data_IF_790460295921
#
_entry.id   IF_790460295921
#
_cell.length_a   1.000
_cell.length_b   1.000
_cell.length_c   1.000
_cell.angle_alpha   90.00
_cell.angle_beta   90.00
_cell.angle_gamma   90.00
#
_symmetry.space_group_name_H-M   'P 1'
#
loop_
_entity.id
_entity.type
_entity.pdbx_description
1 polymer ?
#
# COMPACT_ATOMS: atom_id res chain seq x y z
N UNK A 1 -8.30 16.73 1.89
CA UNK A 1 -9.60 15.69 1.51
C UNK A 1 -8.48 14.78 1.69
N UNK A 2 -8.39 13.54 2.05
CA UNK A 2 -7.34 12.17 2.10
C UNK A 2 -7.57 11.53 0.69
N UNK A 3 -6.64 10.94 0.31
CA UNK A 3 -6.89 10.33 -1.45
C UNK A 3 -6.44 9.16 -1.39
N UNK A 4 -7.12 8.57 -2.36
CA UNK A 4 -6.33 6.76 -2.74
C UNK A 4 -5.39 6.81 -3.12
N UNK A 5 -4.09 6.38 -2.17
CA UNK A 5 -2.75 6.69 -3.05
C UNK A 5 -2.19 5.41 -4.08
N UNK A 6 -2.35 4.48 -3.07
CA UNK A 6 -2.16 3.33 -4.09
C UNK A 6 -2.92 1.91 -3.58
N UNK A 7 -2.61 0.91 -4.42
CA UNK A 7 -3.03 -0.80 -4.40
C UNK A 7 -2.33 -1.79 -3.27
N UNK A 8 -2.51 -2.47 -3.12
CA UNK A 8 -1.90 -3.79 -2.24
C UNK A 8 -2.90 -4.99 -3.04
N UNK A 9 -1.32 -6.18 -3.40
CA UNK A 9 -2.28 -7.20 -3.97
C UNK A 9 -1.67 -8.66 -3.11
N UNK A 10 -2.07 -9.26 -2.55
CA UNK A 10 -1.32 -10.47 -1.72
C UNK A 10 -1.19 -11.20 -2.61
N UNK A 11 -0.20 -12.14 -3.11
CA UNK A 11 0.60 -13.36 -4.07
C UNK A 11 1.44 -14.53 -3.26
N UNK A 12 0.69 -15.59 -3.38
CA UNK A 12 1.48 -16.82 -2.72
C UNK A 12 3.11 -17.25 -3.36
N UNK A 13 3.49 -16.65 -5.30
CA UNK A 13 4.94 -16.74 -5.81
C UNK A 13 4.86 -15.60 -6.49
N UNK A 14 5.69 -14.37 -5.98
CA UNK A 14 6.00 -13.35 -6.36
C UNK A 14 6.41 -13.35 -8.14
N UNK A 15 7.09 -14.58 -8.47
CA UNK A 15 7.89 -15.01 -9.98
C UNK A 15 7.03 -15.37 -10.74
N UNK A 16 5.64 -16.27 -10.31
CA UNK A 16 4.58 -16.34 -11.12
C UNK A 16 3.45 -14.90 -11.61
N UNK A 17 3.11 -14.16 -10.21
CA UNK A 17 2.70 -13.05 -10.26
C UNK A 17 3.05 -11.68 -11.10
N UNK A 18 4.65 -11.38 -11.08
CA UNK A 18 5.22 -11.02 -11.91
C UNK A 18 5.20 -11.15 -12.93
N UNK A 19 4.57 -12.08 -13.98
CA UNK A 19 4.59 -12.61 -15.29
C UNK A 19 3.36 -12.99 -15.42
N UNK A 20 2.55 -12.77 -14.80
CA UNK A 20 1.20 -12.82 -15.58
C UNK A 20 0.59 -11.38 -15.67
N UNK A 21 0.70 -10.35 -14.45
CA UNK A 21 0.90 -8.83 -14.12
C UNK A 21 1.68 -7.69 -15.21
N UNK A 22 2.52 -8.63 -16.08
CA UNK A 22 3.48 -8.33 -16.90
C UNK A 22 2.76 -8.53 -18.10
N UNK A 23 2.39 -10.04 -18.42
CA UNK A 23 2.14 -10.20 -19.58
C UNK A 23 0.88 -9.57 -19.92
N UNK A 24 -0.57 -9.43 -19.11
CA UNK A 24 -2.09 -9.38 -19.13
C UNK A 24 -1.52 -7.93 -19.18
N UNK A 25 -1.31 -7.36 -18.41
CA UNK A 25 -1.51 -5.49 -18.03
C UNK A 25 -0.23 -4.98 -18.75
N UNK A 26 1.14 -5.26 -19.03
CA UNK A 26 2.21 -4.69 -18.78
C UNK A 26 3.14 -3.85 -18.27
N UNK A 27 2.36 -4.50 -16.78
CA UNK A 27 3.05 -3.87 -15.56
C UNK A 27 4.67 -4.20 -15.63
N UNK A 28 5.19 -2.99 -14.73
CA UNK A 28 6.32 -2.96 -14.27
C UNK A 28 6.36 -3.86 -12.68
N UNK A 29 6.98 -4.46 -12.91
CA UNK A 29 6.93 -4.75 -10.95
C UNK A 29 8.14 -5.32 -10.71
N UNK A 30 8.69 -4.28 -9.05
CA UNK A 30 10.34 -3.83 -9.10
C UNK A 30 10.61 -4.67 -7.48
N UNK A 31 11.09 -4.89 -7.01
CA UNK A 31 11.76 -5.55 -5.78
C UNK A 31 12.28 -4.11 -5.23
N UNK A 32 11.49 -3.95 -3.85
CA UNK A 32 11.69 -2.94 -2.63
C UNK A 32 13.10 -3.25 -1.89
N UNK A 33 14.33 -2.29 -2.46
CA UNK A 33 15.42 -2.89 -1.19
C UNK A 33 15.02 -3.16 0.13
N UNK A 34 15.37 -3.70 0.94
CA UNK A 34 14.98 -3.65 2.71
C UNK A 34 14.17 -4.57 2.71
N UNK A 35 12.89 -5.01 1.73
CA UNK A 35 11.94 -5.33 1.96
C UNK A 35 11.89 -7.18 2.48
N UNK A 36 13.20 -7.40 2.43
CA UNK A 36 13.17 -8.95 2.57
C UNK A 36 12.73 -9.86 1.70
N UNK A 37 12.16 -9.24 0.41
CA UNK A 37 11.97 -9.71 -0.72
C UNK A 37 10.76 -10.16 -0.84
N UNK A 38 9.91 -9.83 0.42
CA UNK A 38 8.42 -10.20 0.57
C UNK A 38 7.14 -8.70 0.33
N UNK A 39 8.04 -7.73 -0.10
CA UNK A 39 6.95 -6.32 -0.52
C UNK A 39 7.71 -6.35 -2.06
N UNK A 40 6.96 -6.06 -3.22
CA UNK A 40 7.43 -5.47 -4.66
C UNK A 40 6.76 -4.27 -5.19
N UNK A 41 6.85 -3.56 -5.53
CA UNK A 41 6.56 -2.15 -5.95
C UNK A 41 5.54 -2.69 -7.40
N UNK A 42 4.80 -1.88 -8.20
CA UNK A 42 3.68 -2.19 -9.22
C UNK A 42 3.59 -0.95 -9.51
N UNK A 43 4.16 -0.44 -10.98
CA UNK A 43 4.09 0.76 -11.59
C UNK A 43 3.11 0.29 -13.05
N UNK A 44 2.08 0.74 -12.96
CA UNK A 44 0.88 0.71 -13.59
C UNK A 44 0.60 1.90 -14.76
N UNK A 45 1.58 2.87 -14.62
CA UNK A 45 1.74 4.33 -15.05
C UNK A 45 3.22 4.56 -15.19
N UNK A 46 3.00 5.62 -16.20
CA UNK A 46 4.29 6.47 -16.07
C UNK A 46 5.16 6.93 -14.70
N UNK A 47 6.19 6.65 -14.97
CA UNK A 47 7.23 7.09 -13.31
C UNK A 47 7.99 7.84 -13.43
N UNK A 48 8.61 9.43 -13.11
CA UNK A 48 9.86 9.91 -12.88
C UNK A 48 11.09 9.24 -12.56
N UNK A 49 12.11 9.65 -12.60
CA UNK A 49 13.37 9.48 -11.81
C UNK A 49 13.75 8.92 -10.51
N UNK A 50 12.38 9.50 -9.69
CA UNK A 50 12.03 9.76 -7.90
C UNK A 50 11.20 8.27 -8.09
N UNK A 51 10.65 7.59 -8.79
CA UNK A 51 9.83 6.96 -8.97
C UNK A 51 8.16 7.42 -8.87
N UNK A 52 7.72 8.50 -9.46
CA UNK A 52 6.70 9.50 -8.98
C UNK A 52 5.96 9.47 -10.22
N UNK A 53 4.75 9.07 -10.00
CA UNK A 53 3.28 9.01 -10.80
C UNK A 53 3.31 10.27 -11.96
N UNK A 54 3.45 10.28 -13.35
CA UNK A 54 3.78 10.95 -14.14
C UNK A 54 2.49 11.90 -14.58
N UNK A 55 1.16 10.91 -14.28
CA UNK A 55 -0.10 10.97 -15.13
C UNK A 55 -0.96 11.24 -13.77
N UNK A 56 -1.95 12.58 -13.91
CA UNK A 56 -2.54 12.92 -13.06
C UNK A 56 -3.53 11.85 -12.31
N UNK A 57 -3.76 11.56 -11.41
CA UNK A 57 -4.77 10.78 -10.63
C UNK A 57 -4.29 9.24 -11.02
N UNK A 58 -3.82 9.04 -11.54
CA UNK A 58 -3.07 7.29 -12.40
C UNK A 58 -2.39 7.25 -10.41
N UNK A 59 -2.38 6.05 -10.27
CA UNK A 59 -2.13 5.11 -8.91
C UNK A 59 -1.10 3.48 -9.45
N UNK A 60 -0.16 4.12 -8.55
CA UNK A 60 0.71 2.92 -8.43
C UNK A 60 0.26 1.79 -7.38
N UNK A 61 1.36 0.65 -7.39
CA UNK A 61 0.29 -0.38 -5.90
C UNK A 61 1.87 -1.22 -5.51
N UNK A 62 1.55 -2.47 -4.88
CA UNK A 62 2.23 -3.02 -4.74
C UNK A 62 1.80 -4.60 -4.24
N UNK A 63 2.77 -5.66 -4.82
CA UNK A 63 2.55 -7.27 -4.55
C UNK A 63 3.38 -7.39 -3.13
N UNK A 64 2.50 -8.10 -1.92
CA UNK A 64 3.24 -8.84 -0.85
C UNK A 64 2.74 -9.93 -0.81
N UNK A 65 3.81 -10.73 -0.38
CA UNK A 65 3.65 -12.32 -0.22
C UNK A 65 2.90 -12.34 1.08
N UNK A 66 1.57 -13.18 0.54
CA UNK A 66 0.65 -14.04 1.83
C UNK A 66 1.19 -14.39 3.36
N UNK A 67 0.80 -14.24 4.13
CA UNK A 67 1.44 -14.20 5.21
C UNK A 67 2.58 -13.75 6.08
N UNK A 68 2.80 -12.51 5.14
CA UNK A 68 4.20 -11.70 5.52
C UNK A 68 3.84 -10.14 6.07
N UNK A 69 2.41 -10.13 6.16
CA UNK A 69 2.27 -8.71 6.80
C UNK A 69 0.70 -9.09 7.98
N UNK A 70 0.37 -10.29 8.17
CA UNK A 70 -0.88 -10.66 8.68
C UNK A 70 -2.18 -10.34 8.07
N UNK A 71 -2.25 -9.75 6.51
CA UNK A 71 -3.27 -9.64 5.76
C UNK A 71 -3.48 -10.59 4.99
N UNK A 72 -4.07 -10.87 3.96
CA UNK A 72 -4.63 -11.59 3.16
C UNK A 72 -5.65 -11.58 2.25
N UNK A 73 -6.22 -9.95 1.85
CA UNK A 73 -6.93 -9.08 0.70
C UNK A 73 -5.88 -8.53 0.06
N UNK A 74 -6.51 -8.00 -1.21
CA UNK A 74 -6.33 -6.72 -1.57
C UNK A 74 -6.85 -5.71 -0.80
N UNK A 75 -6.36 -4.85 -0.97
CA UNK A 75 -6.45 -3.27 0.24
C UNK A 75 -6.25 -2.41 -0.41
N UNK A 76 -6.11 -1.28 -0.60
CA UNK A 76 -6.23 0.22 -1.01
C UNK A 76 -5.28 1.08 0.05
N UNK A 77 -4.65 1.44 -0.08
CA UNK A 77 -3.95 2.75 0.59
C UNK A 77 -3.88 4.29 0.54
N UNK A 78 -4.56 4.88 1.84
CA UNK A 78 -5.33 6.32 1.90
C UNK A 78 -4.17 6.96 2.23
N UNK A 79 -3.72 8.05 1.71
CA UNK A 79 -2.92 9.18 2.11
C UNK A 79 -3.04 10.19 3.08
N UNK A 80 -2.38 10.16 4.27
CA UNK A 80 -3.04 11.18 5.18
C UNK A 80 -1.84 11.61 5.75
N UNK A 81 -2.14 12.86 6.29
CA UNK A 81 -1.45 13.96 7.01
C UNK A 81 -1.13 13.49 8.12
N UNK A 82 -1.68 12.65 9.11
CA UNK A 82 -1.69 12.15 10.57
C UNK A 82 -2.23 10.70 10.61
N UNK A 83 -1.52 9.65 10.50
CA UNK A 83 -2.34 8.23 10.96
C UNK A 83 -2.70 8.36 12.47
N UNK A 84 -2.28 8.92 13.43
CA UNK A 84 -2.39 8.71 14.95
C UNK A 84 -4.29 10.18 14.79
N UNK A 85 -4.02 10.62 13.67
CA UNK A 85 -5.41 11.49 14.01
C UNK A 85 -6.64 11.00 13.23
N UNK A 86 -6.29 10.20 12.36
CA UNK A 86 -7.16 9.18 11.69
C UNK A 86 -7.35 8.08 12.26
N UNK A 87 -6.84 7.24 12.96
CA UNK A 87 -6.75 6.31 14.07
C UNK A 87 -7.84 6.71 14.99
N UNK A 88 -8.05 7.78 15.59
CA UNK A 88 -9.09 8.38 16.37
C UNK A 88 -10.04 8.54 15.59
N UNK A 89 -10.32 9.15 14.56
CA UNK A 89 -11.47 8.93 13.53
C UNK A 89 -11.66 7.53 12.83
N UNK A 90 -11.10 6.77 12.52
CA UNK A 90 -11.34 5.28 12.34
C UNK A 90 -12.05 4.68 13.40
N UNK A 91 -12.02 4.45 15.33
CA UNK A 91 -12.24 4.33 16.24
C UNK A 91 -13.74 4.86 16.20
N UNK A 92 -13.37 6.22 16.20
CA UNK A 92 -14.97 7.23 16.48
C UNK A 92 -16.06 6.42 15.56
N UNK A 93 -16.16 6.26 14.35
CA UNK A 93 -16.79 5.90 13.32
C UNK A 93 -16.85 4.83 13.43
N UNK A 94 -16.42 3.44 14.41
CA UNK A 94 -17.17 2.44 14.46
C UNK A 94 -15.77 1.23 13.42
N UNK A 95 -15.04 1.82 13.01
CA UNK A 95 -13.55 0.98 12.46
C UNK A 95 -12.86 0.77 13.59
N UNK A 96 -11.64 -0.28 13.58
CA UNK A 96 -10.98 -1.10 13.96
C UNK A 96 -9.70 -1.00 13.78
N UNK A 97 -8.48 -0.56 14.28
CA UNK A 97 -7.57 -0.62 14.04
C UNK A 97 -6.65 -2.48 14.17
N UNK A 98 -6.35 -2.61 12.69
CA UNK A 98 -6.02 -4.11 12.35
C UNK A 98 -4.24 -3.74 12.88
N UNK A 99 -3.73 -3.12 12.41
CA UNK A 99 -2.67 -2.70 12.56
C UNK A 99 -2.25 -1.58 12.74
N UNK A 100 -1.14 -1.58 14.43
CA UNK A 100 -0.89 0.58 14.43
C UNK A 100 -0.13 0.39 13.94
N UNK A 101 -0.51 1.86 14.10
CA UNK A 101 1.43 2.67 13.41
C UNK A 101 3.04 2.41 13.35
N UNK A 102 3.25 2.09 12.70
CA UNK A 102 4.88 1.64 12.42
C UNK A 102 5.40 2.60 11.51
N UNK A 103 6.86 2.77 11.63
CA UNK A 103 7.86 3.35 10.86
C UNK A 103 7.89 2.21 9.50
N UNK A 104 8.02 2.81 8.33
CA UNK A 104 7.78 2.28 6.95
C UNK A 104 9.90 3.00 6.97
N UNK A 105 10.91 1.90 6.84
CA UNK A 105 12.08 2.85 6.97
C UNK A 105 11.85 4.61 7.61
N UNK A 106 12.60 5.10 6.85
CA UNK A 106 12.45 6.69 7.42
C UNK A 106 11.76 7.41 6.55
N UNK A 107 11.09 6.71 5.79
CA UNK A 107 10.04 7.52 4.35
C UNK A 107 8.62 7.72 4.60
N UNK A 108 8.37 6.91 5.99
CA UNK A 108 6.70 6.78 5.81
C UNK A 108 6.47 6.21 7.40
N UNK A 109 5.08 6.57 7.85
CA UNK A 109 3.85 5.29 8.87
C UNK A 109 3.41 4.90 7.91
N UNK A 110 2.44 3.69 8.16
CA UNK A 110 1.90 2.99 7.93
C UNK A 110 1.05 2.61 8.97
N UNK A 111 0.45 2.16 8.66
CA UNK A 111 -1.63 1.30 9.67
C UNK A 111 -2.13 0.51 8.83
N UNK A 112 -2.83 -0.17 9.51
CA UNK A 112 -3.78 -0.66 8.39
C UNK A 112 -5.06 -1.09 9.72
N UNK A 113 -6.06 -0.71 9.33
CA UNK A 113 -7.49 -0.55 9.53
C UNK A 113 -8.50 -1.16 8.98
N UNK A 114 -9.50 -1.42 9.74
CA UNK A 114 -10.69 -1.87 8.94
C UNK A 114 -11.81 -0.91 9.25
N UNK A 115 -12.92 -0.75 7.99
CA UNK A 115 -13.93 0.02 7.89
C UNK A 115 -14.94 -0.52 8.58
N UNK A 116 -16.24 0.53 8.63
CA UNK A 116 -17.24 -0.21 9.06
C UNK A 116 -17.79 -1.05 8.49
N UNK A 117 -17.56 -1.70 7.00
CA UNK A 117 -18.13 -2.41 6.42
C UNK A 117 -17.45 -3.70 6.55
N UNK A 118 -16.15 -4.27 7.27
CA UNK A 118 -15.09 -5.16 7.02
C UNK A 118 -14.25 -4.77 5.86
N UNK A 119 -14.22 -3.79 5.16
CA UNK A 119 -13.02 -3.62 4.77
C UNK A 119 -11.70 -3.14 5.55
N UNK A 120 -10.57 -4.08 4.34
CA UNK A 120 -9.43 -3.56 4.80
C UNK A 120 -8.49 -2.34 4.47
N UNK A 121 -7.86 -1.36 5.14
CA UNK A 121 -7.60 -0.36 4.08
C UNK A 121 -6.03 0.11 4.79
N UNK A 122 -5.07 0.03 4.33
CA UNK A 122 -3.93 0.89 4.74
C UNK A 122 -3.85 2.27 5.02
N UNK A 123 -3.14 3.30 5.84
CA UNK A 123 -2.97 4.08 6.04
C UNK A 123 -1.61 4.90 6.19
N UNK A 124 -1.20 5.61 5.56
CA UNK A 124 0.11 6.05 4.70
C UNK A 124 0.46 7.53 5.29
N UNK A 125 1.23 7.92 5.56
CA UNK A 125 1.86 9.20 6.45
C UNK A 125 3.05 9.72 5.93
N UNK A 126 3.49 10.38 4.75
CA UNK A 126 4.92 10.63 4.82
C UNK A 126 5.69 10.96 6.11
N UNK A 127 7.30 11.26 6.13
CA UNK A 127 7.78 11.62 7.22
C UNK A 127 8.19 12.85 6.65
N UNK A 128 8.03 13.04 5.34
CA UNK A 128 8.61 14.44 4.80
C UNK A 128 7.83 15.14 4.54
N UNK A 129 6.78 16.05 4.90
CA UNK A 129 5.94 16.93 4.75
C UNK A 129 6.27 18.30 5.56
#
# INVERSE_FOLDING_TARGET
MDKVRAFDIPVDDMERAKNFYRSVFGWKIIPVPGSGGDFHAANTAPVDENGEVMIPGAINGGFYKRGTHGLEGTFLEIEVESVDECLKRVVSEGGEIIRPKNPILDIAFFSVVRDSEGNVLGLWENIEG
#
